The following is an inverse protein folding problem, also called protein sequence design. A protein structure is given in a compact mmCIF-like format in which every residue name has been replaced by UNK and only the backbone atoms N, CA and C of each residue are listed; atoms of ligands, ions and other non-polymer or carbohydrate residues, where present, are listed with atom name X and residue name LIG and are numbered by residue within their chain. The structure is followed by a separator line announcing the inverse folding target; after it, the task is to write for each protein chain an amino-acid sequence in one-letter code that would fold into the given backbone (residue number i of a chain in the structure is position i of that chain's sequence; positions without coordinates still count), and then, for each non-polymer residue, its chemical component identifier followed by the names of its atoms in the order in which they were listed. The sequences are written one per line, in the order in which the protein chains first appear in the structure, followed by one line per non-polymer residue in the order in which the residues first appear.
data_IF_667499193806
#
_entry.id   IF_667499193806
#
_cell.length_a   1.000
_cell.length_b   1.000
_cell.length_c   1.000
_cell.angle_alpha   90.00
_cell.angle_beta   90.00
_cell.angle_gamma   90.00
#
_symmetry.space_group_name_H-M   'P 1'
#
loop_
_entity.id
_entity.type
_entity.pdbx_description
1 polymer ?
#
# COMPACT_ATOMS: atom_id res chain seq x y z
N UNK A 1 0.56 -14.33 -21.31
CA UNK A 1 1.83 -14.90 -20.75
C UNK A 1 1.49 -15.48 -19.82
N UNK A 2 0.44 -15.56 -18.84
CA UNK A 2 0.48 -17.08 -18.06
C UNK A 2 0.38 -18.73 -18.63
N UNK A 3 -0.64 -18.18 -19.92
CA UNK A 3 -1.01 -19.53 -20.95
C UNK A 3 1.05 -20.37 -21.18
N UNK A 4 2.39 -19.53 -21.54
CA UNK A 4 3.24 -20.16 -21.48
C UNK A 4 4.05 -21.10 -21.07
N UNK A 5 4.11 -22.21 -21.68
CA UNK A 5 4.95 -23.42 -20.94
C UNK A 5 5.89 -22.77 -20.22
N UNK A 6 7.01 -21.84 -20.41
CA UNK A 6 8.23 -20.97 -20.08
C UNK A 6 7.60 -20.02 -19.08
N UNK A 7 6.61 -19.61 -18.74
CA UNK A 7 5.83 -18.96 -17.54
C UNK A 7 6.46 -19.47 -16.15
N UNK A 8 6.98 -19.15 -15.44
CA UNK A 8 7.26 -19.24 -13.95
C UNK A 8 5.94 -19.05 -13.11
N UNK A 9 5.56 -18.84 -12.19
CA UNK A 9 4.34 -18.56 -11.39
C UNK A 9 5.29 -17.39 -10.39
N UNK A 10 5.15 -15.93 -9.77
CA UNK A 10 5.57 -15.51 -9.43
C UNK A 10 4.63 -14.47 -8.78
N UNK A 11 4.60 -13.83 -7.62
CA UNK A 11 3.76 -12.77 -6.88
C UNK A 11 4.01 -11.59 -7.55
N UNK A 12 2.72 -11.18 -8.36
CA UNK A 12 2.89 -9.85 -8.92
C UNK A 12 1.98 -8.37 -8.57
N UNK A 13 3.07 -7.55 -8.44
CA UNK A 13 2.50 -6.48 -7.92
C UNK A 13 2.00 -5.70 -8.51
N UNK A 14 0.74 -5.32 -8.27
CA UNK A 14 -0.52 -4.74 -8.45
C UNK A 14 -0.48 -2.96 -8.37
N UNK A 15 -0.04 -1.89 -9.08
CA UNK A 15 0.04 -0.16 -8.75
C UNK A 15 1.42 -0.13 -8.07
N UNK A 16 2.40 -1.03 -8.81
CA UNK A 16 3.67 -0.05 -8.83
C UNK A 16 4.10 1.43 -8.85
N UNK A 17 3.46 1.97 -9.68
CA UNK A 17 3.69 3.19 -10.46
C UNK A 17 2.58 3.88 -9.77
N UNK A 18 1.60 3.60 -10.00
CA UNK A 18 0.17 4.36 -10.15
C UNK A 18 -1.17 3.54 -9.37
N UNK A 19 -2.09 3.85 -8.49
CA UNK A 19 -2.92 3.49 -7.84
C UNK A 19 -3.80 2.48 -9.00
N UNK A 20 -3.90 1.17 -8.83
CA UNK A 20 -4.98 0.56 -9.55
C UNK A 20 -6.46 0.70 -9.93
N UNK A 21 -6.76 1.21 -8.71
CA UNK A 21 -8.47 2.12 -7.94
C UNK A 21 -8.46 3.40 -8.27
N UNK A 22 -7.64 4.06 -8.93
CA UNK A 22 -7.70 5.11 -9.29
C UNK A 22 -9.12 5.62 -9.73
N UNK A 23 -9.77 7.43 -9.71
CA UNK A 23 -10.75 6.90 -10.10
C UNK A 23 -11.38 6.54 -11.74
N UNK A 24 -10.67 6.74 -12.35
CA UNK A 24 -11.04 6.46 -13.75
C UNK A 24 -11.76 4.63 -13.99
N UNK A 25 -10.62 4.12 -13.05
CA UNK A 25 -10.97 2.54 -12.96
C UNK A 25 -12.56 1.96 -12.28
N UNK A 26 -12.88 3.01 -11.98
CA UNK A 26 -14.66 2.91 -12.09
C UNK A 26 -15.52 2.78 -13.32
N UNK A 27 -14.89 3.24 -14.11
CA UNK A 27 -15.38 3.07 -15.54
C UNK A 27 -14.77 1.80 -16.08
N UNK A 28 -13.30 2.27 -16.31
CA UNK A 28 -12.68 1.42 -17.26
C UNK A 28 -12.62 -0.01 -16.98
N UNK A 29 -12.55 -0.15 -15.16
CA UNK A 29 -12.68 -2.24 -14.47
C UNK A 29 -11.13 -2.77 -15.39
N UNK A 30 -10.46 -2.43 -15.47
CA UNK A 30 -9.18 -2.30 -15.98
C UNK A 30 -8.37 -3.23 -14.95
N UNK A 31 -8.20 -3.28 -13.66
CA UNK A 31 -8.06 -3.68 -12.45
C UNK A 31 -8.94 -4.96 -12.53
N UNK A 32 -10.36 -5.07 -12.08
CA UNK A 32 -11.09 -6.19 -12.09
C UNK A 32 -10.48 -7.19 -13.45
N UNK A 33 -10.62 -7.04 -14.50
CA UNK A 33 -10.28 -7.95 -15.54
C UNK A 33 -9.41 -8.53 -15.49
N UNK A 34 -7.96 -7.79 -14.80
CA UNK A 34 -6.55 -8.38 -14.58
C UNK A 34 -6.88 -9.11 -13.18
N UNK A 35 -7.84 -9.00 -12.39
CA UNK A 35 -7.84 -9.83 -11.24
C UNK A 35 -9.12 -11.20 -11.93
N UNK A 36 -10.07 -10.90 -12.69
CA UNK A 36 -10.35 -12.20 -13.32
C UNK A 36 -9.47 -13.12 -13.83
N UNK A 37 -8.38 -12.93 -14.34
CA UNK A 37 -7.48 -13.61 -15.20
C UNK A 37 -5.85 -13.92 -14.52
N UNK A 38 -6.18 -12.99 -13.36
CA UNK A 38 -5.44 -13.65 -11.78
C UNK A 38 -5.93 -15.45 -11.31
N UNK A 39 -7.68 -14.30 -11.39
CA UNK A 39 -8.36 -15.51 -10.24
C UNK A 39 -8.48 -17.02 -11.23
N UNK A 40 -8.69 -16.88 -12.59
CA UNK A 40 -8.83 -18.14 -13.11
C UNK A 40 -7.09 -18.93 -13.17
N UNK A 41 -6.28 -18.34 -13.25
CA UNK A 41 -4.72 -19.34 -13.00
C UNK A 41 -4.28 -19.18 -11.26
N UNK A 42 -5.35 -18.47 -10.66
CA UNK A 42 -4.80 -18.58 -8.89
C UNK A 42 -3.24 -18.34 -8.90
N UNK A 43 -3.10 -16.62 -9.80
CA UNK A 43 -1.47 -16.45 -9.68
C UNK A 43 -1.91 -15.34 -8.50
N UNK A 44 -0.81 -15.47 -7.90
CA UNK A 44 -0.93 -14.62 -6.70
C UNK A 44 -0.50 -13.02 -6.94
N UNK A 45 -1.05 -12.30 -5.86
CA UNK A 45 -0.74 -11.07 -6.59
C UNK A 45 -0.98 -10.29 -5.02
N UNK A 46 -0.26 -9.42 -5.03
CA UNK A 46 0.12 -8.36 -4.15
C UNK A 46 -0.89 -6.95 -4.84
N UNK A 47 -1.38 -6.35 -3.98
CA UNK A 47 -2.25 -5.23 -4.20
C UNK A 47 -2.15 -4.16 -2.91
N UNK A 48 -1.33 -2.77 -3.50
CA UNK A 48 -1.48 -1.56 -2.57
C UNK A 48 -2.53 -0.23 -3.13
N UNK A 49 -3.43 -0.32 -2.40
CA UNK A 49 -4.03 1.12 -2.60
C UNK A 49 -4.74 2.09 -1.61
N UNK A 50 -4.49 2.89 -1.99
CA UNK A 50 -5.53 4.08 -1.54
C UNK A 50 -6.70 4.60 -1.28
N UNK A 51 -7.60 3.34 -2.13
CA UNK A 51 -9.02 3.45 -2.37
C UNK A 51 -9.81 2.62 -2.25
N UNK A 52 -11.24 3.35 -1.84
CA UNK A 52 -12.03 2.14 -1.16
C UNK A 52 -12.57 1.52 -2.09
N UNK A 53 -12.33 1.64 -3.37
CA UNK A 53 -13.21 0.76 -4.36
C UNK A 53 -12.69 -0.55 -4.68
N UNK A 54 -11.39 -0.71 -4.05
CA UNK A 54 -10.93 -2.00 -3.86
C UNK A 54 -12.37 -3.25 -3.22
N UNK A 55 -13.00 -2.88 -2.57
CA UNK A 55 -14.34 -3.78 -2.21
C UNK A 55 -15.13 -3.73 -3.43
N UNK A 56 -14.91 -3.40 -4.29
CA UNK A 56 -15.71 -3.62 -6.00
C UNK A 56 -15.65 -4.93 -5.87
N UNK A 57 -14.49 -5.49 -6.15
CA UNK A 57 -13.92 -6.82 -6.41
C UNK A 57 -13.57 -8.08 -5.02
N UNK A 58 -14.48 -7.85 -4.26
CA UNK A 58 -13.91 -8.90 -2.60
C UNK A 58 -14.71 -10.21 -3.45
N UNK A 59 -15.71 -10.48 -4.27
CA UNK A 59 -15.97 -11.74 -5.20
C UNK A 59 -14.16 -12.27 -5.39
N UNK A 60 -13.46 -11.64 -6.39
CA UNK A 60 -12.42 -11.84 -6.84
C UNK A 60 -11.58 -12.43 -5.90
N UNK A 61 -11.38 -10.93 -4.93
CA UNK A 61 -10.07 -11.30 -3.81
C UNK A 61 -10.54 -12.41 -3.18
N UNK A 62 -11.84 -13.08 -2.59
CA UNK A 62 -11.93 -13.79 -1.72
C UNK A 62 -11.84 -15.43 -2.52
N UNK A 63 -12.06 -15.64 -3.70
CA UNK A 63 -11.28 -16.76 -4.78
C UNK A 63 -10.14 -16.83 -4.33
N UNK A 64 -8.97 -15.50 -4.58
CA UNK A 64 -7.68 -15.71 -4.66
C UNK A 64 -7.40 -16.24 -3.33
N UNK A 65 -7.77 -15.51 -2.05
CA UNK A 65 -7.42 -15.84 -0.74
C UNK A 65 -7.68 -17.04 -0.14
N UNK A 66 -8.73 -17.73 -0.79
CA UNK A 66 -8.79 -19.68 -0.68
C UNK A 66 -7.21 -19.99 -1.27
N UNK A 67 -7.36 -19.63 -1.88
CA UNK A 67 -5.08 -20.54 -2.48
C UNK A 67 -4.27 -19.76 -1.92
N UNK A 68 -4.49 -18.89 -0.74
CA UNK A 68 -2.88 -18.02 -0.43
C UNK A 68 -2.50 -17.07 -1.29
N UNK A 69 -3.50 -16.74 -2.69
CA UNK A 69 -2.56 -15.99 -3.72
C UNK A 69 -2.89 -14.29 -4.15
N UNK A 70 -3.26 -13.82 -2.65
CA UNK A 70 -3.57 -12.38 -2.46
C UNK A 70 -3.09 -11.83 -1.27
N UNK A 71 -2.99 -10.91 -1.24
CA UNK A 71 -2.76 -9.79 -0.04
C UNK A 71 -3.20 -8.81 -0.73
N UNK A 72 -3.45 -7.61 0.22
CA UNK A 72 -4.30 -6.32 0.52
C UNK A 72 -3.66 -5.33 1.06
N UNK A 73 -2.86 -4.53 0.68
CA UNK A 73 -2.57 -3.08 1.69
C UNK A 73 -2.89 -1.81 1.25
N UNK A 74 -3.95 -1.29 2.06
CA UNK A 74 -4.70 -0.11 2.37
C UNK A 74 -3.78 0.41 2.96
N UNK A 75 -3.38 1.93 1.96
CA UNK A 75 -2.18 2.51 2.08
C UNK A 75 -3.25 4.18 3.01
N UNK A 76 -2.79 4.33 4.30
CA UNK A 76 -3.40 5.23 5.17
C UNK A 76 -2.32 6.24 5.51
N UNK A 77 -2.21 7.36 4.90
CA UNK A 77 -1.05 9.01 5.07
C UNK A 77 -2.00 9.44 6.47
N UNK A 78 -2.57 9.45 6.84
CA UNK A 78 -3.02 10.18 7.80
C UNK A 78 -4.61 9.66 8.11
N UNK A 79 -5.11 10.29 9.99
CA UNK A 79 -6.65 10.59 10.07
C UNK A 79 -7.27 11.45 9.22
N UNK A 80 -6.26 12.60 9.83
CA UNK A 80 -6.92 13.88 8.68
C UNK A 80 -7.11 14.13 8.03
N UNK A 81 -8.82 14.41 7.89
CA UNK A 81 -9.30 14.82 6.66
C UNK A 81 -8.86 16.08 5.74
N UNK A 82 -8.63 16.97 6.30
CA UNK A 82 -8.15 18.32 6.02
C UNK A 82 -6.67 18.10 5.14
N UNK A 83 -5.84 17.56 6.03
CA UNK A 83 -4.54 17.08 5.55
C UNK A 83 -4.71 16.13 4.72
N UNK A 84 -5.90 14.64 4.52
CA UNK A 84 -5.73 14.08 2.96
C UNK A 84 -6.39 15.18 1.99
N UNK A 85 -7.24 15.83 2.46
CA UNK A 85 -7.85 16.76 1.04
C UNK A 85 -6.96 17.53 0.31
N UNK A 86 -5.85 18.43 1.23
CA UNK A 86 -4.82 19.07 0.67
C UNK A 86 -3.62 18.08 -0.03
N UNK A 87 -3.40 16.78 0.37
CA UNK A 87 -2.23 16.17 -0.07
C UNK A 87 -2.14 15.06 -1.12
N UNK A 88 -3.59 14.31 -0.54
CA UNK A 88 -4.07 13.16 -1.69
C UNK A 88 -5.77 13.62 -2.18
N UNK A 89 -6.34 14.85 -3.19
CA UNK A 89 -7.43 15.42 -3.11
C UNK A 89 -8.17 13.92 -3.74
N UNK A 90 -7.38 13.61 -4.71
CA UNK A 90 -8.62 12.34 -5.74
C UNK A 90 -8.31 10.91 -4.75
N UNK A 91 -7.79 10.78 -3.46
CA UNK A 91 -7.87 9.12 -2.58
C UNK A 91 -9.13 9.23 -2.20
N UNK A 92 -9.63 8.00 -1.23
CA UNK A 92 -10.51 7.78 -0.50
C UNK A 92 -10.18 8.62 1.15
N UNK A 93 -11.43 8.72 1.96
CA UNK A 93 -11.49 9.80 2.65
C UNK A 93 -11.02 8.54 3.80
N UNK A 94 -9.60 9.33 5.14
CA UNK A 94 -9.60 7.98 6.09
C UNK A 94 -10.16 7.08 6.50
N UNK A 95 -11.76 7.52 6.59
CA UNK A 95 -12.65 6.62 7.07
C UNK A 95 -13.08 5.34 6.68
N UNK A 96 -13.46 5.41 5.10
CA UNK A 96 -13.66 4.87 3.95
C UNK A 96 -12.74 3.81 3.70
N UNK A 97 -11.27 3.93 3.84
CA UNK A 97 -9.84 3.72 3.92
C UNK A 97 -10.11 2.30 4.87
N UNK A 98 -10.18 3.09 6.19
CA UNK A 98 -10.38 2.36 7.68
C UNK A 98 -11.88 0.88 7.12
N UNK A 99 -12.99 1.57 6.26
CA UNK A 99 -13.81 0.67 5.89
C UNK A 99 -13.75 -0.28 5.44
N UNK A 100 -12.98 0.00 4.61
CA UNK A 100 -12.14 -1.19 3.22
C UNK A 100 -11.24 -2.19 4.27
N UNK A 101 -10.77 -1.76 5.17
CA UNK A 101 -9.71 -3.06 5.71
C UNK A 101 -10.80 -3.91 6.64
N UNK A 102 -11.98 -3.27 7.16
CA UNK A 102 -12.69 -4.00 7.91
C UNK A 102 -13.66 -4.83 6.97
N UNK A 103 -13.70 -4.62 5.96
CA UNK A 103 -14.67 -5.24 4.59
C UNK A 103 -14.13 -6.20 4.56
N UNK A 104 -12.65 -6.04 3.99
CA UNK A 104 -11.61 -7.09 2.85
C UNK A 104 -11.27 -8.53 4.31
N UNK A 105 -10.97 -7.51 5.65
CA UNK A 105 -10.62 -8.67 6.90
C UNK A 105 -11.79 -9.68 7.12
N UNK A 106 -13.15 -8.73 7.00
CA UNK A 106 -14.39 -9.81 7.15
C UNK A 106 -15.03 -10.54 6.29
N UNK A 107 -14.11 -10.19 5.26
CA UNK A 107 -14.73 -10.96 4.05
C UNK A 107 -13.35 -12.53 3.80
N UNK A 108 -12.57 -12.37 5.00
CA UNK A 108 -11.19 -13.29 5.01
C UNK A 108 -10.01 -13.16 4.05
N UNK A 109 -9.94 -12.02 3.37
CA UNK A 109 -8.27 -11.56 2.66
C UNK A 109 -7.79 -11.05 3.72
N UNK A 110 -6.63 -11.88 3.11
CA UNK A 110 -5.35 -11.23 4.09
C UNK A 110 -4.95 -9.72 3.99
N UNK A 111 -5.20 -9.03 4.79
CA UNK A 111 -5.17 -7.00 5.11
C UNK A 111 -4.29 -6.72 5.83
N UNK A 112 -3.66 -5.89 5.25
CA UNK A 112 -2.77 -5.04 5.67
C UNK A 112 -2.61 -3.39 5.66
N UNK A 113 -2.42 -2.37 7.06
CA UNK A 113 -2.27 -1.06 6.54
C UNK A 113 -0.19 -0.81 6.11
N UNK A 114 -0.48 0.18 5.19
CA UNK A 114 0.55 0.74 4.41
C UNK A 114 0.48 2.24 5.31
N UNK A 115 1.18 2.64 6.10
CA UNK A 115 1.39 3.69 6.76
C UNK A 115 2.79 4.55 5.77
N UNK A 116 1.84 5.48 5.06
CA UNK A 116 2.74 5.81 3.46
C UNK A 116 2.11 6.58 2.95
N UNK A 117 3.04 8.01 2.64
CA UNK A 117 4.46 8.05 3.01
C UNK A 117 3.99 8.86 4.55
N UNK A 118 5.29 8.49 5.54
CA UNK A 118 5.18 8.97 6.85
C UNK A 118 6.13 10.92 6.04
N UNK A 119 5.25 11.81 6.79
CA UNK A 119 5.96 13.20 6.31
C UNK A 119 6.18 13.18 8.07
N UNK A 120 7.56 13.92 7.77
CA UNK A 120 8.29 14.16 9.01
C UNK A 120 7.64 15.34 9.86
N UNK A 121 7.32 16.00 10.78
CA UNK A 121 7.04 17.02 11.21
C UNK A 121 5.66 16.69 10.59
N UNK A 122 4.81 16.30 9.74
CA UNK A 122 3.70 16.79 9.63
C UNK A 122 2.48 15.61 9.77
N UNK A 123 2.84 14.32 9.54
CA UNK A 123 2.12 13.10 9.81
C UNK A 123 2.51 12.34 11.03
N UNK A 124 3.63 12.08 10.93
CA UNK A 124 4.53 11.14 12.16
C UNK A 124 4.06 11.10 12.99
N UNK A 125 3.53 11.70 13.69
CA UNK A 125 2.80 11.64 15.42
C UNK A 125 1.73 11.19 15.19
N UNK A 126 1.19 10.81 13.76
CA UNK A 126 -0.64 10.30 14.03
C UNK A 126 0.08 8.49 13.79
N UNK A 127 0.85 8.02 13.58
CA UNK A 127 1.79 6.31 13.24
C UNK A 127 0.53 5.84 14.60
N UNK A 128 0.76 6.05 15.49
CA UNK A 128 0.32 4.97 17.03
C UNK A 128 -1.16 5.47 16.57
N UNK A 129 -2.09 6.07 16.19
CA UNK A 129 -3.14 6.51 15.85
C UNK A 129 -4.06 5.46 14.73
N UNK A 130 -3.21 5.65 13.66
CA UNK A 130 -3.52 5.06 12.65
C UNK A 130 -3.65 3.54 12.65
N UNK A 131 -2.38 2.78 13.46
CA UNK A 131 -1.85 1.61 13.69
C UNK A 131 -2.90 1.23 14.17
N UNK A 132 -3.62 1.49 15.61
CA UNK A 132 -4.43 1.53 16.45
C UNK A 132 -5.82 0.89 15.77
N UNK A 133 -6.25 2.25 14.62
CA UNK A 133 -7.65 2.43 14.00
C UNK A 133 -7.70 1.37 12.74
N UNK A 134 -6.00 0.92 12.43
CA UNK A 134 -6.51 -0.45 11.28
C UNK A 134 -6.50 -1.95 12.21
N UNK A 135 -5.75 -2.10 12.76
CA UNK A 135 -5.81 -2.97 14.11
C UNK A 135 -7.43 -3.56 14.10
N UNK A 136 -8.01 -2.70 14.70
CA UNK A 136 -9.74 -2.53 15.05
C UNK A 136 -10.27 -2.69 14.11
N UNK A 137 -10.13 -1.93 12.82
CA UNK A 137 -10.81 -2.43 11.71
C UNK A 137 -10.63 -3.75 11.00
N UNK A 138 -9.55 -4.27 11.51
CA UNK A 138 -9.17 -6.27 11.55
C UNK A 138 -8.38 -6.13 10.59
N UNK A 139 -7.25 -5.21 10.09
CA UNK A 139 -5.84 -5.99 9.64
C UNK A 139 -4.98 -5.88 10.74
N UNK A 140 -4.27 -7.50 9.87
CA UNK A 140 -3.41 -8.42 10.47
C UNK A 140 -1.60 -8.42 10.18
N UNK A 141 -1.45 -7.43 9.18
CA UNK A 141 -0.64 -7.05 9.00
C UNK A 141 0.48 -5.47 9.14
N UNK A 142 1.17 -4.70 9.16
CA UNK A 142 1.59 -3.72 8.52
C UNK A 142 3.02 -2.72 8.29
N UNK A 143 2.84 -1.69 7.16
CA UNK A 143 4.15 -1.39 7.29
C UNK A 143 4.12 -0.33 6.90
N UNK A 144 5.36 0.38 6.57
CA UNK A 144 5.42 1.94 6.47
C UNK A 144 6.97 2.58 5.33
N UNK A 145 6.26 3.37 4.84
CA UNK A 145 6.87 4.22 3.54
C UNK A 145 7.53 5.62 4.57
N UNK A 146 8.78 6.09 4.53
CA UNK A 146 9.05 7.91 4.88
C UNK A 146 9.18 8.25 3.59
N UNK A 147 8.35 9.30 3.33
CA UNK A 147 8.45 10.23 2.09
C UNK A 147 9.72 10.01 1.24
N UNK A 148 9.14 9.43 0.31
CA UNK A 148 10.42 10.36 -1.30
C UNK A 148 10.19 10.87 -1.82
N UNK A 149 10.97 12.05 -2.18
CA UNK A 149 10.85 13.24 -3.26
C UNK A 149 11.68 12.79 -4.57
N UNK A 150 11.92 12.14 -5.33
CA UNK A 150 12.74 11.43 -6.55
C UNK A 150 12.35 13.13 -7.61
N UNK A 151 13.35 13.24 -8.18
CA UNK A 151 13.41 14.17 -9.25
C UNK A 151 12.82 15.35 -9.40
N UNK A 152 11.70 15.53 -9.83
CA UNK A 152 10.71 16.87 -10.29
C UNK A 152 10.03 16.69 -8.65
N UNK A 153 9.74 15.85 -8.06
CA UNK A 153 8.66 15.22 -7.17
C UNK A 153 9.58 16.54 -6.04
N UNK A 154 10.87 16.62 -5.50
CA UNK A 154 11.32 17.50 -4.74
C UNK A 154 10.90 19.10 -4.85
N UNK A 155 11.32 19.68 -5.71
CA UNK A 155 10.86 20.85 -5.76
C UNK A 155 8.88 21.42 -5.76
N UNK A 156 8.59 20.79 -6.34
CA UNK A 156 6.92 20.57 -6.69
C UNK A 156 6.41 20.20 -5.04
N UNK A 157 7.08 19.16 -4.05
CA UNK A 157 6.74 18.91 -2.56
C UNK A 157 7.16 20.19 -1.98
N UNK A 158 7.91 21.23 -2.06
CA UNK A 158 8.57 22.37 -1.53
C UNK A 158 7.66 23.45 -1.71
N UNK A 159 7.44 23.90 -3.20
CA UNK A 159 6.55 24.43 -3.28
C UNK A 159 5.00 24.16 -2.66
N UNK A 160 4.28 23.06 -2.19
CA UNK A 160 3.25 22.69 -1.92
C UNK A 160 3.79 22.80 -0.11
N UNK A 161 4.70 22.94 0.26
CA UNK A 161 4.96 23.05 1.58
C UNK A 161 5.16 24.64 2.15
N UNK A 162 5.10 25.21 0.91
CA UNK A 162 5.05 26.58 1.37
C UNK A 162 4.27 27.42 1.31
N UNK A 163 3.41 26.72 0.32
CA UNK A 163 1.48 27.19 0.35
C UNK A 163 1.07 26.82 1.67
N UNK A 164 0.90 25.41 1.95
CA UNK A 164 0.33 24.99 2.93
C UNK A 164 1.02 24.54 4.51
N UNK A 165 1.87 24.68 4.66
CA UNK A 165 2.59 24.48 5.89
C UNK A 165 3.94 25.74 6.24
N UNK A 166 3.79 27.32 5.87
CA UNK A 166 5.12 27.85 5.49
C UNK A 166 6.05 27.74 6.46
N UNK A 167 5.44 27.33 7.84
CA UNK A 167 5.95 27.68 8.81
C UNK A 167 6.69 26.29 9.50
N UNK A 168 6.61 25.49 8.83
CA UNK A 168 7.30 23.80 8.72
C UNK A 168 7.79 23.69 7.88
N UNK A 169 8.27 24.34 6.53
CA UNK A 169 8.60 23.70 5.15
C UNK A 169 10.21 23.77 5.25
N UNK A 170 11.01 24.65 5.99
CA UNK A 170 12.17 23.64 6.23
C UNK A 170 13.22 23.02 7.25
N UNK A 171 12.27 22.92 8.37
CA UNK A 171 11.98 21.93 9.02
C UNK A 171 11.60 20.21 8.57
N UNK A 172 10.81 20.73 7.73
CA UNK A 172 10.82 19.00 7.07
C UNK A 172 11.39 18.92 6.34
N UNK A 173 12.18 19.44 5.04
CA UNK A 173 12.54 19.58 4.16
C UNK A 173 14.80 18.92 4.64
N UNK A 174 14.49 19.65 6.15
CA UNK A 174 15.57 19.30 6.61
C UNK A 174 15.75 18.19 7.29
N UNK A 175 14.70 17.58 7.94
CA UNK A 175 14.46 16.69 8.33
C UNK A 175 14.12 15.37 7.05
N UNK A 176 14.09 15.40 6.21
CA UNK A 176 13.86 14.73 5.01
C UNK A 176 15.45 14.54 4.34
N UNK A 177 16.05 15.37 4.37
CA UNK A 177 17.83 15.58 3.96
C UNK A 177 18.70 15.01 5.40
N UNK A 178 18.26 14.81 6.33
CA UNK A 178 19.52 13.78 7.46
C UNK A 178 18.50 12.74 7.12
N UNK A 179 17.49 12.08 6.48
CA UNK A 179 17.36 10.96 6.46
C UNK A 179 17.57 10.48 5.09
N UNK A 180 18.44 11.03 4.33
CA UNK A 180 18.48 10.96 3.03
C UNK A 180 20.12 10.97 2.63
N UNK A 181 21.09 11.18 3.77
CA UNK A 181 22.36 11.24 3.21
C UNK A 181 22.58 13.00 2.90
N UNK A 182 22.14 13.82 3.35
CA UNK A 182 21.94 15.63 2.99
C UNK A 182 20.88 15.29 1.63
N UNK A 183 20.93 14.50 1.30
CA UNK A 183 19.92 14.61 -0.43
C UNK A 183 18.24 14.75 0.14
N UNK A 184 17.37 15.21 -0.96
CA UNK A 184 16.10 14.87 -0.83
C UNK A 184 15.52 13.57 -0.88
N UNK A 185 16.38 12.82 -1.90
CA UNK A 185 15.94 11.58 -2.59
C UNK A 185 17.43 10.72 -2.22
N UNK A 186 17.01 9.31 -2.04
CA UNK A 186 18.41 8.41 -2.33
C UNK A 186 17.29 7.25 -3.35
N UNK A 187 18.14 6.76 -4.27
CA UNK A 187 17.77 5.97 -4.89
C UNK A 187 18.10 4.04 -4.48
N UNK A 188 18.76 3.88 -3.42
CA UNK A 188 19.88 2.68 -3.01
C UNK A 188 18.56 1.84 -2.61
N UNK A 189 18.58 0.49 -2.94
CA UNK A 189 17.53 -0.79 -2.35
C UNK A 189 17.73 -0.70 -1.06
N UNK A 190 17.02 -0.97 -0.15
CA UNK A 190 16.95 -1.24 1.26
C UNK A 190 16.60 -0.01 1.77
N UNK A 191 17.32 1.16 1.56
CA UNK A 191 17.38 2.70 2.25
C UNK A 191 16.76 3.64 1.57
N UNK A 192 15.94 3.55 0.44
CA UNK A 192 15.06 4.19 -0.44
C UNK A 192 13.90 4.15 0.89
N UNK A 193 12.89 3.13 0.99
CA UNK A 193 11.65 3.34 1.95
C UNK A 193 11.88 3.89 3.49
N UNK A 194 12.89 3.37 3.89
CA UNK A 194 12.98 3.67 5.35
C UNK A 194 13.95 4.85 5.38
N UNK A 195 15.03 5.33 4.75
CA UNK A 195 15.62 6.43 5.17
C UNK A 195 16.79 5.95 6.01
N UNK A 196 17.46 6.66 6.32
CA UNK A 196 18.46 6.06 7.34
C UNK A 196 18.92 7.26 8.64
N UNK A 197 19.72 6.91 10.01
CA UNK A 197 20.11 7.70 11.06
C UNK A 197 18.73 7.98 11.76
N UNK A 198 19.13 9.26 12.69
CA UNK A 198 18.58 9.13 14.09
C UNK A 198 17.00 9.84 13.61
N UNK A 199 16.39 10.04 12.87
CA UNK A 199 15.21 10.60 12.31
C UNK A 199 15.02 9.27 11.88
N UNK A 200 15.23 8.85 11.06
CA UNK A 200 14.44 7.69 10.44
C UNK A 200 14.51 6.48 11.46
N UNK A 201 15.32 6.12 12.18
CA UNK A 201 15.33 4.91 13.40
C UNK A 201 14.04 5.23 14.28
N UNK A 202 13.67 6.66 14.99
CA UNK A 202 12.73 7.40 15.62
C UNK A 202 11.56 7.16 15.61
N UNK A 203 11.45 7.06 13.77
CA UNK A 203 10.26 7.00 13.44
C UNK A 203 9.81 5.15 13.08
N UNK A 204 11.39 4.66 12.68
CA UNK A 204 10.90 3.30 12.48
C UNK A 204 10.88 2.45 14.27
N UNK A 205 11.24 3.11 14.88
CA UNK A 205 10.42 2.85 16.59
C UNK A 205 9.72 3.02 16.52
N UNK A 206 9.78 4.26 16.59
CA UNK A 206 7.38 4.57 16.95
C UNK A 206 6.69 3.64 16.12
N UNK A 207 7.22 3.65 14.77
CA UNK A 207 5.93 2.29 14.28
C UNK A 207 5.96 1.01 14.94
N UNK A 208 7.22 0.59 15.02
CA UNK A 208 7.69 -1.26 15.98
C UNK A 208 6.74 -1.02 16.68
N UNK A 209 6.48 -0.24 17.76
CA UNK A 209 6.22 0.15 19.41
C UNK A 209 4.79 0.04 19.27
N UNK A 210 4.32 0.68 17.60
CA UNK A 210 2.44 1.12 17.76
C UNK A 210 1.81 -0.54 17.08
N UNK A 211 3.19 -1.35 16.49
CA UNK A 211 2.68 -2.83 15.44
C UNK A 211 2.88 -3.41 16.58
N UNK A 212 3.58 -3.87 17.66
CA UNK A 212 3.61 -4.67 19.15
C UNK A 212 2.84 -4.40 19.61
N UNK A 213 2.21 -3.01 20.41
CA UNK A 213 0.93 -2.64 21.24
C UNK A 213 -0.34 -2.99 20.53
N UNK A 214 -0.76 -2.99 19.23
CA UNK A 214 -1.45 -3.49 18.21
C UNK A 214 -1.87 -4.82 17.61
N UNK A 215 -0.73 -5.44 18.51
CA UNK A 215 -0.41 -7.04 17.76
C UNK A 215 -0.27 -7.64 16.21
N UNK A 216 -0.26 -6.54 15.39
CA UNK A 216 0.02 -6.52 14.05
C UNK A 216 1.23 -7.23 14.07
N UNK A 217 2.26 -7.84 14.50
CA UNK A 217 3.40 -8.52 14.18
C UNK A 217 3.28 -10.29 13.82
N UNK A 218 1.95 -10.58 13.34
CA UNK A 218 1.50 -11.54 12.63
C UNK A 218 2.69 -12.16 11.55
N UNK A 219 2.81 -12.98 10.75
CA UNK A 219 3.45 -13.36 10.01
C UNK A 219 2.91 -12.97 8.75
N UNK A 220 3.65 -11.78 8.33
CA UNK A 220 3.59 -11.20 6.43
C UNK A 220 2.66 -12.95 6.23
N UNK A 221 1.73 -12.41 5.59
CA UNK A 221 1.04 -13.56 4.89
C UNK A 221 1.86 -13.79 3.47
N UNK A 222 2.12 -15.19 3.89
CA UNK A 222 2.92 -15.30 2.34
C UNK A 222 2.41 -15.85 0.68
N UNK A 223 2.49 -15.14 0.17
CA UNK A 223 1.74 -15.50 -1.32
C UNK A 223 1.91 -16.98 -1.94
N UNK A 224 1.30 -18.24 -1.93
CA UNK A 224 1.72 -18.85 -2.53
C UNK A 224 1.56 -18.96 -4.24
N UNK A 225 2.30 -19.98 -4.64
CA UNK A 225 2.45 -20.71 -6.54
C UNK A 225 1.79 -21.90 -6.57
N UNK A 226 1.90 -22.41 -5.61
CA UNK A 226 1.61 -23.80 -5.38
C UNK A 226 0.41 -24.30 -5.86
N UNK A 227 -0.51 -23.64 -5.99
CA UNK A 227 -2.44 -23.53 -6.95
C UNK A 227 -2.30 -22.84 -7.81
N UNK A 228 -0.99 -22.29 -8.54
CA UNK A 228 -1.05 -21.98 -9.71
C UNK A 228 -1.70 -22.97 -11.16
N UNK A 229 -2.21 -22.32 -11.89
CA UNK A 229 -2.74 -23.14 -13.14
C UNK A 229 -2.65 -22.68 -14.05
N UNK A 230 -2.30 -23.36 -15.35
CA UNK A 230 -2.03 -22.28 -16.63
C UNK A 230 -3.91 -22.10 -16.84
N UNK A 231 -4.04 -20.81 -17.80
CA UNK A 231 -5.70 -20.74 -18.46
C UNK A 231 -5.48 -21.73 -19.31
N UNK A 232 -6.64 -23.26 -19.41
CA UNK A 232 -7.14 -23.75 -20.54
C UNK A 232 -7.47 -22.65 -21.70
N UNK A 233 -6.61 -22.84 -22.84
CA UNK A 233 -6.91 -22.22 -23.77
C UNK A 233 -8.18 -23.27 -24.45
N UNK A 234 -9.29 -22.17 -25.25
CA UNK A 234 -10.55 -23.33 -25.67
C UNK A 234 -10.31 -24.67 -25.85
N UNK A 235 -9.32 -25.45 -26.06
CA UNK A 235 -9.46 -27.00 -26.49
C UNK A 235 -9.98 -27.72 -25.37
N UNK A 236 -11.11 -27.81 -25.64
CA UNK A 236 -12.07 -29.02 -25.08
C UNK A 236 -10.83 -30.42 -24.88
N UNK A 237 -11.33 -30.91 -23.28
CA UNK A 237 -10.80 -32.20 -23.37
C UNK A 237 -11.58 -33.29 -23.91
N UNK A 238 -11.05 -33.62 -24.88
CA UNK A 238 -11.89 -35.03 -25.31
C UNK A 238 -11.43 -35.86 -24.76
N UNK A 239 -10.97 -35.86 -23.75
CA UNK A 239 -11.09 -37.31 -22.75
C UNK A 239 -11.24 -37.13 -21.37
#
# INVERSE_FOLDING_TARGET
ELAKRSYRPEPIALSPNTDSYQPIERRLKLTRRCLEVLAECRNPVGIVTKNALVIRDLDLLQDLANYDAVNVFISVTSLDSELRRILEPRTSPPAARLRAIRELSGAGIPTGVLVAPIIPAINDHEIPKIIAAAAEAGATSAGHVILRLPHAVAPMFGEWLGQHFPGRKDKVLNQVRSMRGGELYESQFGRRMTGSGIHAEKITQMFEIAVRRAKLNGRRHELSTANFRRPQGDQLDLF
#
